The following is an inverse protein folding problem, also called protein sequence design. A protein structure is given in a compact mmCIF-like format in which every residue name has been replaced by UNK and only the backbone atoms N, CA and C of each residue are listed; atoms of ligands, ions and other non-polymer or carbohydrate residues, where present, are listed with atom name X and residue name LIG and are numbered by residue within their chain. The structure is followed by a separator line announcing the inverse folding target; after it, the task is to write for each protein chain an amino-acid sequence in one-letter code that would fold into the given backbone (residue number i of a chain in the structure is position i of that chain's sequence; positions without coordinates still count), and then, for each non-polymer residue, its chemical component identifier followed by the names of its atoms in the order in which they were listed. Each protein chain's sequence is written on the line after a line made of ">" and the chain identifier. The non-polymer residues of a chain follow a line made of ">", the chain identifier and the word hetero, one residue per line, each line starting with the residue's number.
data_IF_449870918271
#
_entry.id   IF_449870918271
#
_cell.length_a   1.000
_cell.length_b   1.000
_cell.length_c   1.000
_cell.angle_alpha   90.00
_cell.angle_beta   90.00
_cell.angle_gamma   90.00
#
_symmetry.space_group_name_H-M   'P 1'
#
loop_
_entity.id
_entity.type
_entity.pdbx_description
1 polymer ?
#
# COMPACT_ATOMS: atom_id res chain seq x y z
N UNK A 1 2.66 6.40 -0.46
CA UNK A 1 1.45 5.29 -0.99
C UNK A 1 1.76 4.08 -1.78
N UNK A 2 0.69 3.90 -1.86
CA UNK A 2 0.31 2.38 -2.73
C UNK A 2 -1.04 2.31 -3.57
N UNK A 3 -1.68 1.87 -4.55
CA UNK A 3 -2.78 1.31 -4.77
C UNK A 3 -3.29 0.50 -3.84
N UNK A 4 -4.77 0.47 -4.25
CA UNK A 4 -5.68 -0.61 -3.69
C UNK A 4 -5.16 -1.86 -3.83
N UNK A 5 -4.92 -2.11 -5.06
CA UNK A 5 -4.74 -3.35 -5.88
C UNK A 5 -3.25 -4.25 -5.07
N UNK A 6 -2.55 -3.37 -4.90
CA UNK A 6 -0.92 -3.99 -4.44
C UNK A 6 -1.35 -4.37 -2.93
N UNK A 7 -2.30 -3.81 -2.27
CA UNK A 7 -2.60 -4.47 -0.47
C UNK A 7 -2.21 -5.58 -0.61
N UNK A 8 -2.76 -6.63 -1.32
CA UNK A 8 -2.47 -8.07 -0.59
C UNK A 8 -1.04 -8.54 -0.69
N UNK A 9 -0.54 -8.42 -2.06
CA UNK A 9 1.12 -8.62 -2.21
C UNK A 9 2.00 -8.19 -1.33
N UNK A 10 1.39 -6.62 -0.37
CA UNK A 10 2.12 -5.93 0.41
C UNK A 10 2.20 -6.61 1.56
N UNK A 11 0.81 -6.96 2.00
CA UNK A 11 0.37 -7.14 3.10
C UNK A 11 1.61 -8.89 3.44
N UNK A 12 1.11 -9.93 2.95
CA UNK A 12 1.99 -11.03 2.42
C UNK A 12 3.40 -11.10 2.80
N UNK A 13 4.21 -9.93 1.84
CA UNK A 13 5.50 -9.77 1.91
C UNK A 13 5.48 -9.33 3.54
N UNK A 14 5.00 -7.89 3.90
CA UNK A 14 5.24 -7.65 5.28
C UNK A 14 5.48 -8.65 6.17
N UNK A 15 4.16 -9.74 6.09
CA UNK A 15 4.10 -10.93 7.46
C UNK A 15 5.46 -11.47 6.83
N UNK A 16 5.84 -11.94 5.83
CA UNK A 16 6.98 -12.69 5.82
C UNK A 16 8.15 -12.35 6.47
N UNK A 17 8.17 -11.15 6.47
CA UNK A 17 9.68 -10.42 6.04
C UNK A 17 9.30 -9.76 7.90
N UNK A 18 8.51 -9.57 8.29
CA UNK A 18 8.31 -8.99 9.68
C UNK A 18 8.74 -9.49 10.99
N UNK A 19 9.25 -9.21 11.50
CA UNK A 19 9.88 -9.99 12.66
C UNK A 19 8.75 -10.59 13.84
N UNK A 20 7.67 -10.03 13.73
CA UNK A 20 6.42 -10.51 15.00
C UNK A 20 5.95 -11.35 14.37
N UNK A 21 5.29 -11.60 15.19
CA UNK A 21 4.08 -12.93 14.72
C UNK A 21 2.79 -12.75 14.35
N UNK A 22 2.53 -11.41 15.01
CA UNK A 22 1.50 -10.45 14.77
C UNK A 22 1.92 -8.88 14.36
N UNK A 23 2.37 -8.51 13.33
CA UNK A 23 2.51 -7.56 13.18
C UNK A 23 1.09 -6.09 12.77
N UNK A 24 1.69 -5.07 13.16
CA UNK A 24 0.82 -3.95 13.26
C UNK A 24 0.07 -3.49 11.05
N UNK A 25 -0.95 -3.95 10.78
CA UNK A 25 -1.13 -3.28 9.82
C UNK A 25 -2.23 -2.64 9.39
N UNK A 26 -2.07 -1.25 8.90
CA UNK A 26 -3.31 -0.45 8.69
C UNK A 26 -3.17 -0.28 7.61
N UNK A 27 -4.46 0.37 6.80
CA UNK A 27 -4.68 0.67 5.56
C UNK A 27 -5.79 1.90 5.98
N UNK A 28 -5.10 3.44 5.16
CA UNK A 28 -6.01 4.14 5.21
C UNK A 28 -6.81 4.71 3.67
N UNK A 29 -8.12 5.22 3.75
CA UNK A 29 -8.56 4.80 2.20
C UNK A 29 -7.52 6.75 1.52
N UNK A 30 -7.10 7.21 0.33
CA UNK A 30 -7.09 8.25 0.21
C UNK A 30 -8.49 9.05 -0.55
N UNK A 31 -9.03 9.62 -0.17
CA UNK A 31 -10.31 10.23 -0.99
C UNK A 31 -10.72 11.35 -1.66
N UNK A 32 -9.10 11.77 -2.03
CA UNK A 32 -8.96 13.05 -3.11
C UNK A 32 -7.50 13.72 -2.90
N UNK A 33 -7.15 13.74 -3.85
CA UNK A 33 -5.89 14.86 -3.86
C UNK A 33 -5.66 15.10 -5.70
N UNK A 34 -4.27 15.83 -5.66
CA UNK A 34 -4.63 16.47 -7.28
C UNK A 34 -4.50 15.12 -7.85
N UNK A 35 -5.34 15.09 -9.32
CA UNK A 35 -5.31 14.23 -9.76
C UNK A 35 -3.71 13.63 -10.33
N UNK A 36 -2.78 14.86 -11.16
CA UNK A 36 -1.20 14.40 -11.69
C UNK A 36 -0.66 13.39 -10.25
N UNK A 37 -0.72 14.33 -9.43
CA UNK A 37 -0.29 13.34 -7.81
C UNK A 37 -0.75 11.60 -8.01
N UNK A 38 -2.07 11.25 -7.60
CA UNK A 38 -2.48 10.42 -7.57
C UNK A 38 -2.00 9.02 -8.90
N UNK A 39 -2.28 9.90 -10.29
CA UNK A 39 -1.81 8.86 -11.29
C UNK A 39 -0.51 8.15 -11.41
N UNK A 40 0.90 9.43 -10.67
CA UNK A 40 2.22 9.08 -10.62
C UNK A 40 2.30 8.10 -9.39
N UNK A 41 1.04 8.11 -8.35
CA UNK A 41 1.12 6.78 -7.60
C UNK A 41 1.05 5.83 -8.23
N UNK A 42 0.32 5.56 -9.07
CA UNK A 42 -0.63 4.38 -9.62
C UNK A 42 0.81 3.91 -10.25
N UNK A 43 1.67 4.71 -11.10
CA UNK A 43 2.26 4.69 -11.86
C UNK A 43 3.75 3.75 -11.46
N UNK A 44 4.21 3.98 -10.30
CA UNK A 44 4.78 4.33 -9.29
C UNK A 44 4.94 2.78 -8.97
N UNK A 45 4.08 2.24 -8.81
CA UNK A 45 3.02 1.06 -8.14
C UNK A 45 2.83 0.00 -8.91
N UNK A 46 2.68 0.10 -10.08
CA UNK A 46 2.36 -0.84 -11.06
C UNK A 46 2.58 -1.82 -11.01
#
# INVERSE_FOLDING_TARGET
>A
MTSTDRLPALEAWLHEKHPYDVPQWITLPVTGGPEAYLSWVVEETA
#
